data_IF_028204763833
#
_entry.id   IF_028204763833
#
_cell.length_a   1.000
_cell.length_b   1.000
_cell.length_c   1.000
_cell.angle_alpha   90.00
_cell.angle_beta   90.00
_cell.angle_gamma   90.00
#
_symmetry.space_group_name_H-M   'P 1'
#
loop_
_entity.id
_entity.type
_entity.pdbx_description
1 polymer ?
#
# COMPACT_ATOMS: atom_id res chain seq x y z
N UNK A 1 12.33 -20.30 7.38
CA UNK A 1 13.13 -19.28 8.48
C UNK A 1 12.40 -18.51 9.07
N UNK A 2 12.65 -18.67 10.43
CA UNK A 2 11.04 -18.47 11.30
C UNK A 2 10.86 -17.63 11.97
N UNK A 3 10.17 -17.63 12.75
CA UNK A 3 9.87 -16.97 13.85
C UNK A 3 10.61 -15.57 14.90
N UNK A 4 12.26 -16.24 14.73
CA UNK A 4 13.22 -15.34 15.48
C UNK A 4 13.79 -14.25 14.85
N UNK A 5 13.58 -14.15 13.39
CA UNK A 5 13.89 -12.76 12.41
C UNK A 5 12.81 -11.96 13.08
N UNK A 6 11.42 -11.77 13.09
CA UNK A 6 10.28 -11.12 13.33
C UNK A 6 10.25 -10.87 14.74
N UNK A 7 10.83 -11.49 14.98
CA UNK A 7 10.46 -11.19 17.13
C UNK A 7 11.52 -10.16 17.21
N UNK A 8 13.06 -10.44 16.29
CA UNK A 8 14.15 -9.67 16.23
C UNK A 8 14.12 -8.30 16.54
N UNK A 9 13.33 -8.06 15.13
CA UNK A 9 12.89 -6.39 14.46
C UNK A 9 11.85 -5.75 15.48
N UNK A 10 11.27 -6.70 16.27
CA UNK A 10 10.64 -6.09 17.40
C UNK A 10 11.17 -5.44 18.73
N UNK A 11 12.33 -6.19 18.86
CA UNK A 11 13.30 -5.57 19.99
C UNK A 11 14.50 -5.11 19.36
N UNK A 12 14.67 -4.62 18.51
CA UNK A 12 16.00 -4.10 17.41
C UNK A 12 16.20 -2.53 18.66
N UNK A 13 17.89 -2.40 19.50
CA UNK A 13 17.74 -1.45 19.81
C UNK A 13 18.35 -0.66 18.57
N UNK A 14 18.37 0.68 18.91
CA UNK A 14 18.63 2.08 17.47
C UNK A 14 19.82 1.47 16.93
N UNK A 15 20.72 0.99 17.57
CA UNK A 15 22.43 0.56 16.84
C UNK A 15 22.07 -0.42 16.06
N UNK A 16 20.90 -1.22 15.94
CA UNK A 16 21.09 -2.65 15.25
C UNK A 16 19.89 -2.62 14.21
N UNK A 17 19.05 -1.44 14.30
CA UNK A 17 17.54 -1.02 13.55
C UNK A 17 18.56 -0.78 11.76
N UNK A 18 19.52 0.12 11.98
CA UNK A 18 19.90 0.23 10.68
C UNK A 18 20.20 -0.75 9.60
N UNK A 19 21.53 -1.51 10.30
CA UNK A 19 21.78 -3.04 9.93
C UNK A 19 20.46 -3.86 9.32
N UNK A 20 19.78 -4.10 10.20
CA UNK A 20 18.56 -4.88 9.75
C UNK A 20 17.98 -4.50 8.63
N UNK A 21 17.55 -2.90 8.91
CA UNK A 21 16.76 -2.11 7.37
C UNK A 21 17.61 -2.58 6.35
N UNK A 22 18.94 -1.92 6.24
CA UNK A 22 19.31 -2.60 5.11
C UNK A 22 19.44 -3.86 4.88
N UNK A 23 19.75 -4.96 5.20
CA UNK A 23 19.27 -6.39 4.87
C UNK A 23 18.03 -6.84 4.79
N UNK A 24 16.72 -6.31 5.15
CA UNK A 24 15.95 -6.14 4.93
C UNK A 24 15.14 -5.55 3.29
N UNK A 25 15.60 -5.00 3.19
CA UNK A 25 15.68 -3.76 1.80
C UNK A 25 16.10 -4.12 0.97
N UNK A 26 17.73 -5.30 0.99
CA UNK A 26 18.19 -5.55 -0.11
C UNK A 26 18.14 -6.53 -0.02
N UNK A 27 17.68 -8.00 0.75
CA UNK A 27 16.99 -8.93 0.66
C UNK A 27 15.99 -9.29 -0.71
N UNK A 28 16.13 -10.77 -1.11
CA UNK A 28 15.39 -10.75 -2.13
C UNK A 28 14.09 -11.80 -1.46
N UNK A 29 14.29 -12.26 -0.05
CA UNK A 29 13.23 -12.42 1.07
C UNK A 29 12.30 -11.49 1.78
N UNK A 30 13.22 -10.12 1.74
CA UNK A 30 12.49 -9.37 2.26
C UNK A 30 11.37 -8.55 1.87
N UNK A 31 10.96 -7.54 2.57
CA UNK A 31 9.56 -6.54 2.50
C UNK A 31 8.91 -7.02 0.73
N UNK A 32 8.25 -7.68 0.59
CA UNK A 32 7.23 -8.17 -0.10
C UNK A 32 6.67 -6.80 -1.29
N UNK A 33 6.36 -5.65 -0.31
CA UNK A 33 5.40 -4.79 -0.78
C UNK A 33 5.98 -3.70 -1.72
N UNK A 34 7.67 -3.70 -2.31
CA UNK A 34 8.34 -3.03 -3.01
C UNK A 34 8.67 -4.10 -3.47
N UNK A 35 9.57 -4.92 -3.40
CA UNK A 35 9.84 -6.36 -4.23
C UNK A 35 8.74 -6.41 -5.05
N UNK A 36 7.80 -6.78 -4.79
CA UNK A 36 6.69 -7.78 -5.51
C UNK A 36 6.07 -6.59 -6.17
N UNK A 37 5.77 -5.43 -6.29
CA UNK A 37 5.20 -4.28 -7.33
C UNK A 37 6.03 -3.69 -8.03
N UNK A 38 7.55 -4.24 -8.03
CA UNK A 38 8.39 -3.67 -8.95
C UNK A 38 8.69 -2.54 -8.39
N UNK A 39 8.22 -1.71 -7.96
CA UNK A 39 8.33 0.22 -7.58
C UNK A 39 10.19 0.62 -7.85
N UNK A 40 10.38 0.84 -8.61
CA UNK A 40 11.87 1.46 -9.06
C UNK A 40 11.28 3.62 -8.71
N UNK A 41 12.51 4.26 -7.34
CA UNK A 41 12.60 5.72 -8.03
C UNK A 41 14.11 5.77 -8.16
N UNK A 42 14.04 6.74 -9.14
CA UNK A 42 15.25 7.55 -9.82
C UNK A 42 15.65 8.69 -8.63
N UNK A 43 17.27 8.19 -8.06
CA UNK A 43 17.69 8.93 -7.23
C UNK A 43 17.83 10.24 -7.38
N UNK A 44 17.88 10.78 -8.57
CA UNK A 44 18.03 12.29 -8.86
C UNK A 44 17.03 12.70 -9.23
N UNK A 45 15.89 12.02 -10.04
CA UNK A 45 14.84 12.82 -10.02
C UNK A 45 13.48 12.94 -9.29
N UNK A 46 14.25 12.36 -8.41
CA UNK A 46 13.15 11.32 -7.65
C UNK A 46 11.58 10.58 -7.84
N UNK A 47 11.39 10.72 -9.35
CA UNK A 47 10.13 9.69 -10.03
C UNK A 47 9.93 8.29 -9.89
N UNK A 48 9.04 7.70 -9.09
CA UNK A 48 8.74 6.65 -9.19
C UNK A 48 8.66 5.84 -10.22
N UNK A 49 8.76 4.73 -10.81
CA UNK A 49 8.11 3.93 -11.89
C UNK A 49 7.58 2.83 -11.38
N UNK A 50 6.43 1.87 -12.17
CA UNK A 50 6.38 0.84 -12.20
C UNK A 50 5.45 0.56 -13.19
N UNK A 51 6.05 -0.99 -13.55
CA UNK A 51 4.65 -1.34 -14.84
C UNK A 51 3.67 -2.12 -13.99
N UNK A 52 2.53 -1.76 -15.20
CA UNK A 52 1.28 -2.28 -14.49
C UNK A 52 1.02 -3.61 -14.66
N UNK A 53 0.28 -4.62 -13.96
CA UNK A 53 0.39 -5.86 -14.51
C UNK A 53 -1.19 -6.54 -13.94
N UNK A 54 -1.43 -7.68 -14.97
CA UNK A 54 -3.00 -7.97 -14.96
C UNK A 54 -3.20 -7.76 -13.35
N UNK A 55 -2.32 -8.40 -12.34
CA UNK A 55 -2.76 -8.35 -10.67
C UNK A 55 -2.99 -7.21 -9.93
N UNK A 56 -2.62 -5.68 -10.64
CA UNK A 56 -2.83 -4.68 -10.04
C UNK A 56 -4.28 -3.80 -10.70
N UNK A 57 -5.40 -4.51 -11.44
CA UNK A 57 -6.20 -4.32 -11.95
C UNK A 57 -7.32 -5.23 -11.50
N UNK A 58 -8.50 -4.48 -11.08
CA UNK A 58 -9.64 -5.00 -10.75
C UNK A 58 -10.17 -5.60 -12.00
N UNK A 59 -11.32 -6.69 -11.42
CA UNK A 59 -12.69 -7.60 -12.76
C UNK A 59 -12.76 -6.62 -13.79
N UNK A 60 -12.96 -5.09 -13.68
CA UNK A 60 -13.74 -4.65 -14.82
C UNK A 60 -12.20 -3.69 -15.56
N UNK A 61 -11.12 -4.10 -15.45
CA UNK A 61 -9.82 -3.79 -15.92
C UNK A 61 -9.17 -2.57 -15.91
N UNK A 62 -10.06 -1.94 -14.59
CA UNK A 62 -9.43 -0.46 -14.38
C UNK A 62 -8.23 -0.79 -12.81
N UNK A 63 -7.29 0.09 -12.85
CA UNK A 63 -6.45 -0.10 -11.98
C UNK A 63 -6.73 0.14 -10.84
N UNK A 64 -6.10 -0.64 -9.53
CA UNK A 64 -6.56 -0.50 -8.42
C UNK A 64 -5.96 0.38 -8.11
N UNK A 65 -6.12 1.13 -6.86
CA UNK A 65 -5.66 2.11 -5.91
C UNK A 65 -4.34 1.85 -4.95
N UNK A 66 -4.35 0.64 -4.26
CA UNK A 66 -3.01 0.51 -3.24
C UNK A 66 -1.91 0.14 -4.07
N UNK A 67 -1.77 -0.35 -5.37
CA UNK A 67 -0.24 0.09 -6.01
C UNK A 67 -0.01 1.24 -6.12
N UNK A 68 -1.06 2.12 -6.88
CA UNK A 68 -0.78 3.16 -7.06
C UNK A 68 -0.63 4.09 -6.11
N UNK A 69 -0.71 4.06 -4.67
CA UNK A 69 -1.09 4.78 -3.29
C UNK A 69 0.63 3.99 -2.73
N UNK A 70 1.13 2.43 -2.73
CA UNK A 70 2.42 2.18 -2.29
C UNK A 70 3.32 2.83 -3.85
N UNK A 71 3.53 2.42 -4.84
CA UNK A 71 4.36 2.84 -5.59
C UNK A 71 4.84 4.57 -5.68
N UNK A 72 3.58 5.18 -4.91
CA UNK A 72 3.83 6.69 -4.46
C UNK A 72 4.39 7.15 -3.58
N UNK A 73 4.50 6.10 -2.50
CA UNK A 73 4.56 6.42 -0.89
C UNK A 73 6.12 6.01 -0.31
N UNK A 74 6.78 5.75 -1.45
CA UNK A 74 8.48 5.56 -1.38
C UNK A 74 9.33 6.86 -2.22
N UNK A 75 8.67 8.03 -2.18
CA UNK A 75 8.98 9.56 -2.20
C UNK A 75 10.48 9.11 -1.64
N UNK A 76 11.75 9.04 -1.54
CA UNK A 76 12.65 9.10 -0.95
C UNK A 76 12.08 9.62 0.07
N UNK A 77 12.07 8.86 1.09
CA UNK A 77 12.26 9.17 2.58
C UNK A 77 12.95 10.19 3.13
N UNK A 78 12.97 11.89 3.96
CA UNK A 78 14.06 12.21 4.47
C UNK A 78 14.81 11.33 4.70
N UNK A 79 16.04 11.53 3.75
CA UNK A 79 17.87 10.33 4.10
C UNK A 79 18.13 10.73 5.82
N UNK A 80 17.40 11.60 6.53
CA UNK A 80 17.61 12.06 7.95
C UNK A 80 16.76 11.25 9.07
N UNK A 81 15.24 10.71 8.21
CA UNK A 81 14.56 10.21 9.30
C UNK A 81 13.75 8.85 8.48
N UNK A 82 13.24 8.19 9.64
CA UNK A 82 12.02 6.58 9.38
C UNK A 82 10.70 7.11 9.19
N UNK A 83 10.07 7.14 7.92
CA UNK A 83 8.43 7.99 8.26
C UNK A 83 8.23 6.24 8.55
N UNK A 84 6.70 6.75 9.51
CA UNK A 84 5.80 6.08 9.70
C UNK A 84 4.35 6.60 9.21
N UNK A 85 4.05 6.01 8.00
CA UNK A 85 2.05 6.23 7.42
C UNK A 85 1.51 6.74 8.58
N UNK A 86 1.17 7.89 8.65
CA UNK A 86 -0.35 8.13 9.02
C UNK A 86 -1.31 8.02 8.62
N UNK A 87 -1.68 8.26 6.90
CA UNK A 87 -2.59 8.69 5.96
C UNK A 87 -2.35 8.66 4.73
N UNK A 88 -2.82 8.43 4.09
CA UNK A 88 -2.31 8.24 2.36
C UNK A 88 -3.42 8.36 1.69
N UNK A 89 -3.93 8.86 0.79
CA UNK A 89 -5.12 9.31 -0.32
C UNK A 89 -4.67 8.81 -1.60
N UNK A 90 -5.88 8.03 -2.37
CA UNK A 90 -5.70 8.00 -3.85
C UNK A 90 -6.24 8.62 -4.63
N UNK A 91 -6.56 9.71 -5.61
CA UNK A 91 -7.63 10.67 -6.23
C UNK A 91 -7.46 9.76 -7.65
N UNK A 92 -8.82 8.89 -8.73
CA UNK A 92 -8.53 8.40 -9.45
C UNK A 92 -8.92 8.49 -10.77
N UNK A 93 -8.35 9.60 -11.38
CA UNK A 93 -9.34 10.58 -12.59
C UNK A 93 -9.12 9.66 -13.48
N UNK A 94 -8.32 8.69 -14.01
CA UNK A 94 -8.16 7.68 -15.51
C UNK A 94 -7.99 6.53 -14.84
N UNK A 95 -8.97 5.51 -14.99
CA UNK A 95 -9.06 4.43 -14.85
C UNK A 95 -8.06 3.05 -15.45
N UNK A 96 -7.29 3.74 -16.32
CA UNK A 96 -6.24 2.93 -16.50
C UNK A 96 -5.90 1.67 -17.46
N UNK A 97 -6.75 1.50 -18.07
CA UNK A 97 -7.12 -0.03 -18.49
C UNK A 97 -6.31 -0.50 -19.65
N UNK A 98 -5.70 0.37 -20.74
CA UNK A 98 -4.65 0.51 -21.69
C UNK A 98 -3.25 0.93 -21.18
N UNK A 99 -3.00 1.81 -19.73
CA UNK A 99 -1.30 2.07 -19.60
C UNK A 99 -0.80 0.55 -19.24
N UNK A 100 0.21 0.66 -19.84
CA UNK A 100 1.40 -0.41 -19.37
C UNK A 100 2.35 -0.33 -18.01
N UNK A 101 2.34 1.19 -17.81
CA UNK A 101 3.55 1.58 -16.81
C UNK A 101 3.11 2.89 -16.45
N UNK A 102 3.76 3.22 -15.14
CA UNK A 102 3.57 4.61 -14.65
C UNK A 102 4.30 5.24 -14.27
N UNK A 103 4.66 6.60 -13.81
CA UNK A 103 5.46 7.60 -13.40
C UNK A 103 4.74 8.12 -12.53
N UNK A 104 5.78 8.69 -11.28
CA UNK A 104 5.19 9.17 -9.93
C UNK A 104 5.69 10.47 -10.12
N UNK A 105 5.53 11.55 -10.07
CA UNK A 105 5.92 13.17 -10.04
C UNK A 105 5.35 13.27 -9.14
N UNK A 106 6.52 13.86 -7.92
CA UNK A 106 6.63 14.60 -7.03
C UNK A 106 5.54 16.50 -7.12
N UNK A 107 4.41 16.76 -6.21
CA UNK A 107 4.32 18.20 -6.18
C UNK A 107 4.78 19.10 -5.13
N UNK A 108 5.82 19.01 -5.58
CA UNK A 108 6.59 19.80 -5.03
C UNK A 108 7.00 19.40 -3.17
N UNK A 109 8.25 19.81 -2.40
CA UNK A 109 7.93 18.99 -1.24
C UNK A 109 7.17 19.13 0.06
N UNK A 110 7.35 18.22 1.31
CA UNK A 110 6.45 18.98 2.47
C UNK A 110 5.73 19.41 2.31
N UNK A 111 4.58 20.21 2.16
CA UNK A 111 3.25 21.22 2.68
C UNK A 111 3.95 21.62 3.94
N UNK A 112 4.04 21.17 4.62
CA UNK A 112 4.12 21.14 6.24
C UNK A 112 4.81 20.45 7.10
N UNK A 113 5.75 20.64 6.85
CA UNK A 113 6.71 20.27 8.00
C UNK A 113 7.09 19.92 9.48
N UNK A 114 6.57 19.53 10.10
CA UNK A 114 6.62 19.51 11.54
C UNK A 114 7.69 19.11 12.60
N UNK A 115 7.74 18.88 14.07
CA UNK A 115 8.74 18.37 14.57
C UNK A 115 8.45 16.72 14.77
N UNK A 116 7.67 16.17 14.30
CA UNK A 116 7.31 14.73 13.94
C UNK A 116 5.97 14.61 12.85
N UNK A 117 5.37 15.24 12.94
CA UNK A 117 3.95 15.39 11.40
C UNK A 117 5.20 15.97 10.75
N UNK A 118 4.68 15.21 9.07
CA UNK A 118 5.07 15.78 8.01
C UNK A 118 4.08 15.49 7.40
N UNK A 119 3.28 16.82 6.43
CA UNK A 119 2.28 16.76 5.37
C UNK A 119 2.60 16.59 4.40
N UNK A 120 2.51 15.30 3.36
CA UNK A 120 2.89 15.27 1.92
C UNK A 120 2.37 16.41 0.92
N UNK A 121 2.63 17.50 -0.24
CA UNK A 121 2.28 17.82 -1.03
C UNK A 121 1.63 17.62 -2.45
N UNK A 122 1.63 15.84 -1.90
CA UNK A 122 1.13 15.10 -2.80
C UNK A 122 1.95 14.91 -4.11
N UNK A 123 1.35 14.44 -5.07
CA UNK A 123 1.93 13.20 -6.18
C UNK A 123 1.12 13.16 -7.51
N UNK A 124 1.77 13.47 -8.99
CA UNK A 124 0.99 13.04 -10.05
C UNK A 124 1.55 11.86 -10.11
N UNK A 125 0.66 10.83 -10.25
CA UNK A 125 0.79 9.85 -11.32
C UNK A 125 0.06 9.43 -12.70
N UNK A 126 0.97 9.82 -13.63
CA UNK A 126 0.95 9.94 -15.01
C UNK A 126 1.16 8.67 -16.30
N UNK A 127 0.65 8.56 -17.14
CA UNK A 127 1.26 7.30 -17.59
C UNK A 127 2.25 7.35 -18.45
N UNK A 128 2.91 6.52 -18.23
CA UNK A 128 4.65 6.65 -18.87
C UNK A 128 4.61 7.22 -20.01
N UNK A 129 3.70 6.57 -20.92
CA UNK A 129 4.37 6.70 -22.36
C UNK A 129 3.83 7.83 -22.78
N UNK A 130 2.49 8.79 -22.23
CA UNK A 130 2.09 9.81 -22.10
C UNK A 130 1.98 10.76 -20.64
N UNK A 131 3.06 11.61 -20.64
CA UNK A 131 2.99 12.40 -19.38
C UNK A 131 2.10 13.50 -18.91
N UNK A 132 1.22 13.70 -20.31
CA UNK A 132 -0.02 14.62 -20.04
C UNK A 132 -1.03 13.71 -19.50
N UNK A 133 -1.07 12.45 -19.76
CA UNK A 133 -2.37 11.87 -19.03
C UNK A 133 -2.16 11.62 -17.85
N UNK A 134 -3.09 12.47 -16.73
CA UNK A 134 -3.38 12.03 -15.45
C UNK A 134 -3.89 10.51 -14.95
N UNK A 135 -3.18 9.46 -14.31
CA UNK A 135 -4.09 8.70 -14.07
C UNK A 135 -4.29 9.20 -12.77
N UNK A 136 -3.96 9.20 -11.76
CA UNK A 136 -4.48 9.70 -10.24
C UNK A 136 -3.43 10.55 -9.91
N UNK A 137 -4.40 11.28 -8.78
CA UNK A 137 -3.40 12.05 -7.45
C UNK A 137 -3.23 11.72 -6.51
N UNK A 138 -2.47 11.66 -5.77
CA UNK A 138 -2.11 11.68 -4.25
C UNK A 138 -1.97 12.53 -3.47
N UNK A 139 -1.98 11.68 -2.26
CA UNK A 139 -1.85 12.54 -0.73
C UNK A 139 -1.18 12.01 0.30
N UNK A 140 0.09 12.11 1.43
CA UNK A 140 0.31 11.52 2.53
C UNK A 140 0.70 12.02 3.61
N UNK A 141 0.59 11.84 4.61
CA UNK A 141 0.83 12.02 5.42
C UNK A 141 1.37 11.17 6.54
N UNK A 142 2.32 11.84 7.06
CA UNK A 142 3.40 10.74 8.01
C UNK A 142 4.17 11.20 9.15
N UNK A 143 4.30 9.93 10.21
CA UNK A 143 5.28 11.00 11.49
C UNK A 143 6.88 10.59 11.37
N UNK A 144 7.92 10.91 11.95
CA UNK A 144 9.03 10.66 11.67
C UNK A 144 8.82 9.85 13.81
N UNK A 145 9.48 8.41 12.93
CA UNK A 145 9.60 7.57 14.33
C UNK A 145 11.25 7.55 15.00
N UNK A 146 12.21 7.75 13.80
CA UNK A 146 13.43 7.48 14.69
C UNK A 146 14.46 8.58 13.66
N UNK A 147 15.34 8.70 13.69
CA UNK A 147 16.61 9.89 12.86
C UNK A 147 17.37 8.86 12.56
N UNK A 148 18.11 9.13 10.84
CA UNK A 148 18.70 8.25 10.31
C UNK A 148 20.01 8.31 10.22
N UNK A 149 20.96 7.25 10.85
CA UNK A 149 22.10 7.21 11.08
C UNK A 149 23.07 8.70 10.21
N UNK A 150 23.96 9.03 10.72
CA UNK A 150 24.50 9.97 9.82
C UNK A 150 25.60 9.40 8.80
N UNK A 151 25.41 9.60 7.75
CA UNK A 151 26.06 8.87 6.45
C UNK A 151 25.02 7.60 5.72
N UNK A 152 24.02 7.40 6.25
CA UNK A 152 23.03 6.29 5.61
C UNK A 152 22.64 6.66 3.98
N UNK A 153 23.09 5.25 3.66
CA UNK A 153 22.63 5.63 1.93
C UNK A 153 21.60 5.24 1.99
N UNK A 154 20.27 4.90 0.88
CA UNK A 154 19.03 4.55 0.66
C UNK A 154 19.68 3.04 -0.06
N UNK A 155 18.87 2.48 0.66
CA UNK A 155 19.22 0.94 -0.01
C UNK A 155 17.57 0.19 -1.15
N UNK A 156 17.96 0.64 -2.13
CA UNK A 156 16.66 0.23 -3.30
C UNK A 156 16.05 -1.26 -2.93
N UNK A 157 15.18 -1.56 -3.17
CA UNK A 157 14.47 -3.18 -3.10
C UNK A 157 15.03 -4.22 -3.79
N UNK A 158 15.17 -4.89 -3.30
CA UNK A 158 15.54 -5.80 -4.68
C UNK A 158 14.71 -6.29 -5.80
N UNK A 159 14.60 -5.90 -7.05
CA UNK A 159 14.12 -6.26 -8.13
C UNK A 159 12.80 -8.35 -7.64
N UNK A 160 11.87 -8.36 -7.94
CA UNK A 160 11.41 -9.33 -7.89
C UNK A 160 11.41 -10.24 -9.19
N UNK A 161 11.61 -9.91 -10.20
CA UNK A 161 11.83 -10.13 -11.48
C UNK A 161 9.74 -10.91 -12.07
N UNK A 162 8.96 -10.52 -11.23
CA UNK A 162 7.95 -10.90 -12.03
C UNK A 162 7.20 -10.52 -13.11
N UNK A 163 7.05 -11.29 -13.96
CA UNK A 163 6.73 -10.78 -15.59
C UNK A 163 4.74 -11.07 -15.10
N UNK A 164 4.52 -9.92 -16.16
CA UNK A 164 3.07 -9.92 -16.36
C UNK A 164 2.42 -11.24 -16.64
N UNK A 165 1.40 -12.35 -16.66
CA UNK A 165 0.74 -13.49 -17.19
C UNK A 165 -0.01 -13.78 -16.36
N UNK A 166 -0.70 -14.55 -17.36
CA UNK A 166 -2.19 -15.29 -16.40
C UNK A 166 -1.95 -15.87 -15.65
N UNK A 167 -0.73 -16.67 -15.92
CA UNK A 167 -0.63 -17.19 -13.98
C UNK A 167 -0.18 -16.93 -12.59
N UNK A 168 -0.50 -15.20 -13.34
CA UNK A 168 -0.45 -14.43 -11.73
C UNK A 168 -1.66 -14.90 -10.79
N UNK A 169 -1.18 -14.74 -9.23
CA UNK A 169 -2.81 -14.94 -8.43
C UNK A 169 -3.08 -13.92 -8.41
N UNK A 170 -4.43 -13.27 -8.06
CA UNK A 170 -4.87 -12.10 -7.57
C UNK A 170 -3.80 -11.44 -6.69
N UNK A 171 -3.71 -10.11 -6.66
CA UNK A 171 -2.93 -9.11 -5.79
C UNK A 171 -2.77 -9.41 -4.10
N UNK A 172 -4.07 -9.84 -4.06
CA UNK A 172 -4.06 -9.81 -2.35
C UNK A 172 -3.97 -11.39 -1.57
N UNK A 173 -4.21 -12.57 -2.53
CA UNK A 173 -3.72 -13.29 -2.28
C UNK A 173 -1.81 -13.80 -2.83
N UNK A 174 -1.36 -13.16 -3.54
CA UNK A 174 -0.33 -13.01 -3.33
C UNK A 174 1.05 -12.32 -2.49
N UNK A 175 0.25 -11.20 -1.65
CA UNK A 175 -0.06 -10.88 -0.34
C UNK A 175 -0.23 -11.65 0.59
N UNK A 176 -0.43 -12.81 1.10
CA UNK A 176 -1.07 -13.97 1.80
C UNK A 176 -2.32 -13.93 2.11
N UNK A 177 -2.86 -13.11 1.81
CA UNK A 177 -4.68 -12.95 1.88
C UNK A 177 -4.84 -14.41 2.11
N UNK A 178 -6.26 -14.67 3.03
CA UNK A 178 -7.11 -15.70 2.54
C UNK A 178 -8.20 -16.08 3.51
N UNK A 179 -9.20 -16.57 3.23
CA UNK A 179 -10.37 -16.59 3.72
C UNK A 179 -9.80 -17.71 5.44
N UNK A 180 -10.85 -17.22 6.48
CA UNK A 180 -10.64 -17.55 7.67
C UNK A 180 -11.68 -18.32 7.67
N UNK A 181 -12.07 -19.27 8.89
CA UNK A 181 -12.89 -19.98 9.27
C UNK A 181 -14.59 -19.29 9.54
N UNK A 182 -14.51 -17.61 9.22
CA UNK A 182 -15.24 -16.87 9.39
C UNK A 182 -15.59 -16.51 8.20
N UNK A 183 -15.63 -17.19 6.84
CA UNK A 183 -15.25 -16.16 5.71
C UNK A 183 -14.57 -14.80 5.91
N UNK A 184 -14.05 -14.27 6.67
CA UNK A 184 -13.28 -12.86 6.66
C UNK A 184 -12.08 -13.25 6.07
N UNK A 185 -11.28 -11.91 5.03
CA UNK A 185 -9.99 -12.11 4.40
C UNK A 185 -9.29 -12.06 5.80
N UNK A 186 -8.04 -12.57 5.88
CA UNK A 186 -6.88 -12.62 6.66
C UNK A 186 -5.70 -12.29 5.92
N UNK A 187 -4.60 -11.47 6.55
CA UNK A 187 -3.05 -11.51 6.16
C UNK A 187 -2.90 -12.54 7.66
N UNK A 188 -1.60 -13.42 6.92
CA UNK A 188 -0.92 -14.30 7.98
C UNK A 188 -0.92 -13.64 9.40
N UNK A 189 0.12 -14.30 10.06
CA UNK A 189 0.64 -14.03 11.35
C UNK A 189 1.75 -12.75 10.55
N UNK A 190 2.54 -12.04 11.72
CA UNK A 190 3.38 -10.78 10.75
C UNK A 190 5.17 -11.93 10.87
N UNK A 191 5.40 -12.12 9.27
CA UNK A 191 6.64 -13.20 8.97
C UNK A 191 7.25 -11.33 8.36
N UNK A 192 8.59 -11.95 8.30
CA UNK A 192 9.73 -11.24 7.41
C UNK A 192 9.10 -10.59 6.34
N UNK A 193 8.28 -10.99 4.95
CA UNK A 193 8.11 -10.40 3.99
C UNK A 193 6.60 -9.21 4.26
N UNK A 194 6.38 -9.39 5.50
CA UNK A 194 5.24 -8.18 5.49
C UNK A 194 5.42 -7.94 6.65
N UNK A 195 6.70 -7.78 7.07
CA UNK A 195 6.57 -6.65 7.99
C UNK A 195 7.56 -5.39 7.85
N UNK A 196 7.34 -4.35 8.25
CA UNK A 196 8.26 -3.30 7.76
C UNK A 196 9.62 -2.98 8.87
N UNK A 197 10.45 -2.65 7.74
CA UNK A 197 11.27 -1.98 9.02
C UNK A 197 11.60 -1.74 10.57
N UNK A 198 10.84 -1.39 11.01
CA UNK A 198 10.47 -0.99 12.61
C UNK A 198 10.31 -2.68 13.09
N UNK A 199 9.07 -3.42 12.35
CA UNK A 199 8.89 -4.84 12.96
C UNK A 199 7.35 -4.82 13.17
N UNK A 200 7.00 -4.05 12.26
CA UNK A 200 5.21 -3.62 12.44
C UNK A 200 4.69 -3.99 10.26
N UNK A 201 3.64 -4.23 10.32
CA UNK A 201 2.87 -4.49 8.90
C UNK A 201 3.16 -3.96 8.86
N UNK A 202 3.71 -4.09 7.30
CA UNK A 202 3.54 -2.88 6.05
C UNK A 202 2.58 -2.29 5.59
N UNK A 203 2.40 -0.99 5.46
CA UNK A 203 1.21 -0.54 5.04
C UNK A 203 1.28 -1.01 3.31
N UNK A 204 1.37 -1.58 2.77
CA UNK A 204 1.37 -2.29 1.51
C UNK A 204 0.70 -3.22 1.77
N UNK A 205 1.08 -4.79 2.60
CA UNK A 205 0.04 -5.53 2.81
C UNK A 205 -1.33 -5.00 3.31
N UNK A 206 -1.24 -3.99 4.36
CA UNK A 206 -2.69 -3.19 5.00
C UNK A 206 -3.27 -2.69 3.31
N UNK A 207 -2.73 -1.81 2.76
CA UNK A 207 -3.88 -1.44 1.73
C UNK A 207 -4.17 -2.56 0.34
N UNK A 208 -3.19 -3.41 0.35
CA UNK A 208 -4.01 -4.85 -0.57
C UNK A 208 -5.33 -5.55 -0.61
N UNK A 209 -5.06 -5.66 1.00
CA UNK A 209 -6.28 -6.05 1.81
C UNK A 209 -6.96 -5.64 1.78
N UNK A 210 -7.46 -4.15 2.34
CA UNK A 210 -8.39 -3.91 2.82
C UNK A 210 -8.94 -3.32 1.32
N UNK A 211 -8.37 -2.55 0.21
CA UNK A 211 -8.64 -2.76 -0.88
C UNK A 211 -9.74 -3.36 -1.48
N UNK A 212 -9.44 -5.02 -1.48
CA UNK A 212 -9.69 -5.92 -1.97
C UNK A 212 -11.32 -6.51 -1.28
N UNK A 213 -11.00 -6.23 0.15
CA UNK A 213 -12.57 -6.34 1.01
C UNK A 213 -13.23 -5.28 0.57
N UNK A 214 -13.31 -3.93 0.47
CA UNK A 214 -14.04 -2.88 -0.28
C UNK A 214 -14.51 -2.79 -1.65
N UNK A 215 -13.89 -3.80 -2.24
CA UNK A 215 -14.22 -4.06 -3.39
C UNK A 215 -15.33 -5.02 -3.62
N UNK A 216 -15.11 -6.16 -3.06
CA UNK A 216 -16.01 -7.27 -2.72
C UNK A 216 -17.13 -6.65 -2.14
N UNK A 217 -17.53 -6.03 -1.33
CA UNK A 217 -18.57 -5.43 -0.59
C UNK A 217 -19.14 -4.82 -1.05
N UNK A 218 -18.62 -4.05 -1.97
CA UNK A 218 -18.84 -2.47 -3.26
C UNK A 218 -19.87 -3.40 -4.65
N UNK A 219 -18.73 -4.48 -4.71
CA UNK A 219 -19.23 -5.17 -6.02
C UNK A 219 -20.69 -6.37 -5.55
N UNK A 220 -20.33 -6.89 -4.48
CA UNK A 220 -21.61 -7.69 -3.63
C UNK A 220 -23.12 -6.56 -3.63
N UNK A 221 -22.56 -5.53 -3.29
CA UNK A 221 -23.92 -4.98 -3.31
C UNK A 221 -24.10 -4.09 -4.44
N UNK A 222 -23.37 -3.34 -5.24
CA UNK A 222 -23.90 -3.31 -6.28
C UNK A 222 -24.37 -4.62 -7.66
N UNK A 223 -24.08 -5.69 -6.86
CA UNK A 223 -24.10 -7.14 -8.05
C UNK A 223 -23.66 -6.90 -9.35
N UNK A 224 -22.54 -6.67 -9.35
CA UNK A 224 -21.30 -6.29 -10.41
C UNK A 224 -19.99 -6.14 -10.33
N UNK A 225 -19.18 -6.66 -10.57
CA UNK A 225 -17.89 -6.62 -10.95
C UNK A 225 -17.44 -5.31 -11.66
N UNK A 226 -18.27 -4.87 -12.64
CA UNK A 226 -18.25 -3.77 -13.46
C UNK A 226 -18.17 -2.03 -12.56
N UNK A 227 -17.72 -2.24 -11.99
CA UNK A 227 -17.28 -0.81 -10.86
C UNK A 227 -15.87 -0.37 -10.73
N UNK A 228 -15.36 0.53 -10.67
CA UNK A 228 -14.03 0.91 -10.44
C UNK A 228 -14.30 2.11 -9.34
N UNK A 229 -12.75 1.79 -8.62
CA UNK A 229 -12.36 2.69 -7.82
C UNK A 229 -12.03 4.67 -8.21
N UNK A 230 -12.45 5.50 -7.33
CA UNK A 230 -12.33 6.71 -7.61
C UNK A 230 -11.77 7.45 -7.01
N UNK A 231 -12.09 7.07 -5.41
CA UNK A 231 -11.27 7.46 -3.87
C UNK A 231 -11.13 6.46 -3.15
N UNK A 232 -9.65 6.75 -2.72
CA UNK A 232 -8.96 5.48 -1.74
C UNK A 232 -8.29 6.48 -0.60
N UNK A 233 -9.00 6.35 0.50
CA UNK A 233 -8.05 6.42 1.65
C UNK A 233 -7.54 5.68 2.69
N UNK A 234 -6.65 5.70 3.73
CA UNK A 234 -6.57 4.86 4.66
C UNK A 234 -5.85 6.05 5.93
N UNK A 235 -6.14 5.75 6.63
CA UNK A 235 -5.56 6.16 8.00
C UNK A 235 -5.12 5.02 8.59
N UNK A 236 -4.00 4.65 9.57
CA UNK A 236 -3.07 4.14 10.20
C UNK A 236 -3.09 4.53 11.87
N UNK A 237 -4.04 3.61 12.45
CA UNK A 237 -4.31 4.22 13.92
C UNK A 237 -3.28 3.64 14.81
N UNK A 238 -3.01 2.59 14.20
CA UNK A 238 -1.79 1.70 15.38
C UNK A 238 -0.61 0.46 14.34
N UNK A 239 0.35 0.27 15.21
CA UNK A 239 1.18 -0.85 14.90
C UNK A 239 0.66 -1.92 14.53
N UNK A 240 0.78 -2.18 13.40
CA UNK A 240 0.26 -3.68 13.67
C UNK A 240 1.25 -4.77 13.75
N UNK A 241 1.20 -5.72 14.93
CA UNK A 241 2.67 -6.49 15.61
C UNK A 241 2.96 -8.19 16.04
N UNK A 242 1.50 -8.39 15.32
CA UNK A 242 1.40 -9.74 15.78
C UNK A 242 0.63 -10.66 14.67
N UNK A 243 -0.48 -10.64 14.32
CA UNK A 243 -1.45 -11.25 12.86
C UNK A 243 -1.97 -12.61 14.24
N UNK A 244 -3.05 -13.27 13.44
CA UNK A 244 -3.59 -12.76 11.87
C UNK A 244 -4.07 -11.32 11.94
N UNK A 245 -3.94 -10.86 10.78
CA UNK A 245 -4.59 -9.66 10.58
C UNK A 245 -5.91 -9.35 9.89
N UNK A 246 -6.87 -9.64 10.55
CA UNK A 246 -8.11 -9.72 10.32
C UNK A 246 -8.72 -8.39 9.06
N UNK A 247 -9.75 -8.88 8.20
CA UNK A 247 -10.27 -7.42 7.28
C UNK A 247 -11.66 -7.42 7.33
N UNK A 248 -12.35 -6.60 7.53
CA UNK A 248 -13.87 -6.65 7.48
C UNK A 248 -14.59 -5.39 7.08
N UNK A 249 -15.30 -4.87 7.22
CA UNK A 249 -16.38 -3.68 6.47
C UNK A 249 -17.71 -3.66 6.10
N UNK A 250 -18.00 -2.28 5.66
CA UNK A 250 -19.17 -2.54 5.12
C UNK A 250 -19.51 -1.40 3.90
N UNK A 251 -20.63 -1.66 3.23
CA UNK A 251 -20.95 -1.06 2.43
C UNK A 251 -22.22 -0.06 2.66
N UNK A 252 -22.17 1.36 2.07
CA UNK A 252 -23.58 1.86 2.07
C UNK A 252 -23.31 2.86 0.66
N UNK A 253 -24.83 2.40 -0.03
CA UNK A 253 -25.32 2.63 -1.67
C UNK A 253 -26.27 3.05 -1.62
N UNK A 254 -26.41 3.96 -2.71
CA UNK A 254 -27.47 5.21 -2.92
C UNK A 254 -28.64 3.74 -3.34
N UNK A 255 -30.23 4.02 -2.77
CA UNK A 255 -31.05 2.76 -2.39
C UNK A 255 -31.64 3.14 -4.16
N UNK A 256 -31.74 4.18 -4.74
CA UNK A 256 -32.70 4.43 -5.67
C UNK A 256 -31.96 4.85 -7.52
N UNK A 257 -30.96 4.94 -7.34
CA UNK A 257 -29.69 5.11 -7.92
C UNK A 257 -28.26 5.39 -8.03
N UNK A 258 -27.56 4.12 -8.52
CA UNK A 258 -25.95 3.58 -8.02
C UNK A 258 -25.79 4.58 -8.89
N UNK A 259 -24.88 5.53 -8.56
CA UNK A 259 -23.62 6.59 -9.23
C UNK A 259 -22.36 6.21 -8.16
N UNK A 260 -22.47 5.73 -6.75
CA UNK A 260 -21.38 5.81 -5.68
C UNK A 260 -21.74 4.58 -5.00
N UNK A 261 -20.63 3.78 -4.78
CA UNK A 261 -21.14 3.30 -3.65
C UNK A 261 -19.68 3.84 -2.41
N UNK A 262 -19.91 3.90 -1.61
CA UNK A 262 -18.76 4.39 -0.32
C UNK A 262 -18.75 2.57 0.03
N UNK A 263 -17.60 2.60 0.26
CA UNK A 263 -16.91 1.09 1.13
C UNK A 263 -16.10 1.81 2.65
N UNK A 264 -16.49 1.49 3.35
CA UNK A 264 -15.43 1.44 4.94
C UNK A 264 -14.98 -0.17 5.43
N UNK A 265 -13.58 0.29 5.71
CA UNK A 265 -13.16 -1.48 5.96
C UNK A 265 -11.88 -0.94 6.97
N UNK A 266 -11.82 -2.10 7.60
CA UNK A 266 -10.73 -2.34 8.73
C UNK A 266 -10.22 -3.29 9.11
N UNK A 267 -8.92 -3.19 9.67
CA UNK A 267 -7.97 -4.10 9.60
C UNK A 267 -7.81 -4.03 11.12
N UNK A 268 -7.68 -5.41 11.62
CA UNK A 268 -7.83 -5.78 13.49
C UNK A 268 -6.41 -6.84 13.31
N UNK A 269 -5.95 -6.42 14.01
CA UNK A 269 -4.27 -7.75 14.76
C UNK A 269 -5.17 -8.29 15.83
N UNK A 270 -5.42 -9.67 15.36
CA UNK A 270 -6.20 -10.79 16.26
C UNK A 270 -4.73 -11.38 17.40
N UNK A 271 -3.89 -11.41 17.11
CA UNK A 271 -3.34 -11.36 17.99
C UNK A 271 -2.22 -10.83 19.12
N UNK A 272 -2.81 -9.15 18.68
CA UNK A 272 -3.06 -8.24 19.45
C UNK A 272 -4.02 -7.31 20.36
N UNK A 273 -4.51 -8.61 21.11
CA UNK A 273 -6.34 -7.94 21.70
C UNK A 273 -6.80 -7.48 20.78
N UNK A 274 -7.25 -7.65 19.36
CA UNK A 274 -7.92 -6.92 19.05
C UNK A 274 -8.05 -5.78 18.30
N UNK A 275 -6.43 -5.54 18.13
CA UNK A 275 -6.55 -3.89 18.05
C UNK A 275 -6.65 -3.46 16.68
N UNK A 276 -7.20 -2.33 16.88
CA UNK A 276 -7.83 -1.38 15.79
C UNK A 276 -6.11 -1.02 14.70
N UNK A 277 -5.36 -1.76 13.66
CA UNK A 277 -4.85 -1.09 13.05
C UNK A 277 -4.55 -0.43 12.07
N UNK A 278 -5.65 -0.15 10.96
CA UNK A 278 -6.09 1.07 9.92
C UNK A 278 -7.56 0.69 9.49
N UNK A 279 -7.99 1.81 9.30
CA UNK A 279 -9.52 2.12 8.70
C UNK A 279 -9.21 2.83 7.05
N UNK A 280 -9.85 1.98 6.31
CA UNK A 280 -10.04 2.51 4.60
C UNK A 280 -11.13 2.53 4.17
N UNK A 281 -11.48 3.75 3.55
CA UNK A 281 -12.64 4.38 2.86
C UNK A 281 -12.42 4.38 1.45
N UNK A 282 -13.04 3.62 0.57
CA UNK A 282 -13.17 4.01 -0.86
C UNK A 282 -14.51 4.13 -1.33
N UNK A 283 -14.24 4.84 -2.14
CA UNK A 283 -15.59 5.30 -3.53
C UNK A 283 -14.94 4.54 -4.48
N UNK A 284 -16.61 3.51 -4.91
CA UNK A 284 -16.44 3.32 -6.35
C UNK A 284 -17.57 3.68 -7.31
N UNK A 285 -17.47 3.75 -8.40
CA UNK A 285 -18.31 4.16 -9.74
C UNK A 285 -18.67 2.60 -10.35
N UNK A 286 -19.68 2.62 -10.98
CA UNK A 286 -20.16 1.85 -12.40
C UNK A 286 -19.70 2.26 -13.49
N UNK A 287 -19.08 1.20 -14.01
CA UNK A 287 -18.46 1.61 -15.38
C UNK A 287 -19.41 1.31 -16.11
N UNK A 288 -19.31 2.87 -16.85
CA UNK A 288 -20.50 2.85 -18.29
C UNK A 288 -20.23 2.26 -19.32
#
# INVERSE_FOLDING_TARGET
MADDDVIALQHVDEGDFWEKFARVMGSPDGLLTYRYLNCRQDPVSLEGHMDLRRDMRNPSGGLMAAPLSIGMAEGRGDDTAVPAPVMGSVHVLDDGRDVRSVVSLPMGGPSKSGRTLNFGGGGLIVDADDRDRVIAFTQGMGVKIADAPAGYEYVPPAPSGIVDGPELPPLHEAFGARRNERDLWELPELDLQHASTSGTLHHGATQVVLEHVAFELAAGHARSDDIQIEDWTVMYTSAGRVGPFEASGTVVGPNARPQRYAAQVQLIDRGLGDRLVAIGTAIFRPVG
#
